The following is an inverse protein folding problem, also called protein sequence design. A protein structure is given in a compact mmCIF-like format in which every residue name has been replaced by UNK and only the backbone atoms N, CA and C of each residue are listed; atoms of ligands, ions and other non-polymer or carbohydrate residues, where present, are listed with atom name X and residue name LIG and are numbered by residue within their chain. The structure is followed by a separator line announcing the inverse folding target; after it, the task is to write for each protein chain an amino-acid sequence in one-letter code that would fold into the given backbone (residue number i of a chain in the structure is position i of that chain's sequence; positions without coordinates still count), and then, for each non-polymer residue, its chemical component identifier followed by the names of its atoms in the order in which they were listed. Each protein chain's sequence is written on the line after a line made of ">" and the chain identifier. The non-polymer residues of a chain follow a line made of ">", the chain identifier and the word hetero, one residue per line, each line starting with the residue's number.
data_IF_587657290040
#
_entry.id   IF_587657290040
#
_cell.length_a   1.000
_cell.length_b   1.000
_cell.length_c   1.000
_cell.angle_alpha   90.00
_cell.angle_beta   90.00
_cell.angle_gamma   90.00
#
_symmetry.space_group_name_H-M   'P 1'
#
loop_
_entity.id
_entity.type
_entity.pdbx_description
1 polymer ?
#
# COMPACT_ATOMS: atom_id res chain seq x y z
N UNK A 1 1.70 -8.29 12.25
CA UNK A 1 1.57 -7.23 11.76
C UNK A 1 0.37 -6.72 11.17
N UNK A 2 -0.06 -5.17 11.92
CA UNK A 2 -1.36 -4.80 11.23
C UNK A 2 -1.04 -3.98 9.91
N UNK A 3 -1.95 -4.07 9.14
CA UNK A 3 -2.17 -3.20 8.06
C UNK A 3 -2.65 -2.11 8.31
N UNK A 4 -2.47 -0.84 7.36
CA UNK A 4 -2.84 0.17 7.45
C UNK A 4 -3.74 0.84 6.44
N UNK A 5 -4.87 1.38 6.19
CA UNK A 5 -6.00 1.55 5.71
C UNK A 5 -6.09 3.35 5.63
N UNK A 6 -6.28 3.77 4.56
CA UNK A 6 -6.05 5.19 4.22
C UNK A 6 -7.37 4.87 3.04
N UNK A 7 -8.33 6.50 3.62
CA UNK A 7 -9.48 6.51 2.09
C UNK A 7 -9.58 7.84 1.89
N UNK A 8 -9.70 7.62 0.32
CA UNK A 8 -9.68 9.55 0.09
C UNK A 8 -11.07 9.61 -1.01
N UNK A 9 -12.04 9.82 -0.85
CA UNK A 9 -13.52 9.66 -1.61
C UNK A 9 -13.46 8.23 -1.80
N UNK A 10 -14.21 7.84 -3.13
CA UNK A 10 -14.19 6.78 -3.41
C UNK A 10 -12.34 5.49 -3.05
N UNK A 11 -11.63 6.04 -3.18
CA UNK A 11 -10.97 5.19 -3.18
C UNK A 11 -9.57 4.78 -1.50
N UNK A 12 -9.60 3.79 -1.89
CA UNK A 12 -8.99 3.59 -0.46
C UNK A 12 -7.62 2.59 -0.66
N UNK A 13 -6.74 2.79 -0.19
CA UNK A 13 -5.09 2.24 -0.13
C UNK A 13 -4.93 1.40 1.43
N UNK A 14 -4.65 0.21 1.18
CA UNK A 14 -4.38 -0.25 2.18
C UNK A 14 -2.12 -0.93 2.29
N UNK A 15 -1.97 -0.17 2.74
CA UNK A 15 -0.79 -0.85 3.51
C UNK A 15 -0.26 -1.55 4.13
N UNK A 16 0.83 -2.64 3.58
CA UNK A 16 0.87 -3.98 4.08
C UNK A 16 2.00 -4.75 3.58
N UNK A 17 2.58 -5.60 4.43
CA UNK A 17 4.11 -5.98 4.33
C UNK A 17 4.16 -7.21 3.97
N UNK A 18 5.09 -7.70 3.19
CA UNK A 18 4.97 -9.30 3.58
C UNK A 18 6.52 -9.41 3.13
N UNK A 19 6.97 -11.20 3.97
CA UNK A 19 8.35 -11.29 4.41
C UNK A 19 8.82 -11.83 3.00
N UNK A 20 10.11 -11.73 2.94
CA UNK A 20 10.39 -12.19 1.24
C UNK A 20 11.63 -12.77 1.54
N UNK A 21 12.77 -13.19 0.48
CA UNK A 21 13.86 -14.22 0.77
C UNK A 21 15.10 -13.52 1.41
N UNK A 22 15.58 -14.21 2.54
CA UNK A 22 16.82 -14.06 2.84
C UNK A 22 16.16 -12.67 4.33
N UNK A 23 15.20 -12.67 4.97
CA UNK A 23 14.75 -12.00 5.95
C UNK A 23 14.69 -10.71 5.73
N UNK A 24 14.71 -10.35 4.55
CA UNK A 24 14.41 -9.18 4.12
C UNK A 24 12.36 -8.72 3.92
N UNK A 25 11.95 -7.67 4.39
CA UNK A 25 10.62 -7.29 3.69
C UNK A 25 10.24 -6.62 2.72
N UNK A 26 8.95 -6.59 2.14
CA UNK A 26 8.62 -5.78 1.19
C UNK A 26 7.39 -5.28 1.34
N UNK A 27 7.24 -3.82 1.66
CA UNK A 27 5.98 -3.54 1.48
C UNK A 27 5.24 -2.99 0.03
N UNK A 28 3.35 -3.18 0.39
CA UNK A 28 2.91 -3.20 -0.59
C UNK A 28 1.74 -2.40 -0.91
N UNK A 29 1.05 -1.85 -1.31
CA UNK A 29 -0.70 -1.02 -0.89
C UNK A 29 -1.32 -1.69 -2.51
N UNK A 30 -2.14 -1.90 -1.87
CA UNK A 30 -3.35 -2.36 -2.29
C UNK A 30 -4.41 -1.15 -2.78
N UNK A 31 -4.82 -0.42 -3.64
CA UNK A 31 -5.54 -0.01 -4.30
C UNK A 31 -6.35 0.12 -4.41
N UNK A 32 -7.73 0.54 -3.89
CA UNK A 32 -9.02 0.11 -4.37
C UNK A 32 -10.17 1.12 -4.67
N UNK A 33 -10.80 0.88 -5.84
CA UNK A 33 -11.78 2.09 -6.12
C UNK A 33 -13.30 1.35 -5.89
N UNK A 34 -14.35 1.76 -5.41
CA UNK A 34 -15.49 1.48 -4.96
C UNK A 34 -16.24 2.81 -5.48
N UNK A 35 -16.57 2.48 -6.83
CA UNK A 35 -17.29 3.16 -6.99
C UNK A 35 -18.61 2.46 -7.34
N UNK A 36 -19.40 2.14 -6.68
CA UNK A 36 -20.82 1.12 -6.48
C UNK A 36 -21.16 0.15 -7.51
N UNK A 37 -20.58 0.03 -8.42
CA UNK A 37 -20.61 -0.85 -9.83
C UNK A 37 -19.51 -1.99 -9.84
N UNK A 38 -18.30 -1.46 -9.83
CA UNK A 38 -17.27 -2.62 -9.95
C UNK A 38 -15.97 -2.17 -8.77
N UNK A 39 -15.60 -2.98 -7.97
CA UNK A 39 -14.31 -2.98 -7.20
C UNK A 39 -12.68 -3.31 -8.29
N UNK A 40 -11.93 -2.22 -8.59
CA UNK A 40 -10.91 -2.17 -9.29
C UNK A 40 -9.86 -2.20 -7.91
N UNK A 41 -9.02 -3.30 -7.78
CA UNK A 41 -7.99 -3.33 -7.50
C UNK A 41 -6.56 -3.38 -8.11
N UNK A 42 -5.65 -2.71 -7.56
CA UNK A 42 -3.88 -2.63 -7.93
C UNK A 42 -3.40 -2.94 -6.87
N UNK A 43 -2.67 -3.89 -6.95
CA UNK A 43 -1.70 -4.00 -5.90
C UNK A 43 -0.09 -3.45 -6.62
N UNK A 44 0.39 -2.40 -5.76
CA UNK A 44 1.62 -1.83 -6.22
C UNK A 44 2.62 -1.98 -4.38
N UNK A 45 3.80 -2.13 -5.30
CA UNK A 45 4.72 -2.45 -4.64
C UNK A 45 5.88 -1.99 -4.30
N UNK A 46 6.62 -1.97 -3.01
CA UNK A 46 7.80 -0.63 -3.18
C UNK A 46 9.02 -1.38 -3.77
N UNK A 47 10.02 -0.59 -4.61
CA UNK A 47 11.35 -0.75 -5.43
C UNK A 47 11.99 -1.50 -4.24
N UNK A 48 11.96 -1.16 -2.89
CA UNK A 48 12.79 -1.57 -2.07
C UNK A 48 12.55 -2.87 -1.21
N UNK A 49 13.58 -3.84 -0.85
CA UNK A 49 13.24 -4.36 0.61
C UNK A 49 14.08 -3.69 1.64
N UNK A 50 13.18 -3.91 2.41
CA UNK A 50 13.79 -3.69 3.86
C UNK A 50 13.86 -4.36 4.85
N UNK A 51 15.02 -4.29 5.66
CA UNK A 51 16.00 -5.23 6.86
C UNK A 51 15.01 -5.33 8.20
N UNK A 52 13.65 -4.64 8.25
CA UNK A 52 12.74 -4.92 9.26
C UNK A 52 11.28 -4.95 8.72
N UNK A 53 10.39 -5.49 8.71
CA UNK A 53 9.08 -5.34 8.73
C UNK A 53 8.43 -3.68 9.16
N UNK A 54 9.04 -3.15 10.06
CA UNK A 54 8.52 -1.68 10.25
C UNK A 54 9.32 -0.78 9.22
N UNK A 55 10.54 -1.06 9.06
CA UNK A 55 11.02 0.28 7.78
C UNK A 55 9.93 -0.40 6.62
N UNK A 56 9.18 -1.76 6.04
CA UNK A 56 8.46 -1.50 4.56
C UNK A 56 7.36 -0.89 4.93
N UNK A 57 6.97 -1.42 6.09
CA UNK A 57 5.56 -0.68 6.33
C UNK A 57 5.61 0.80 6.36
N UNK A 58 6.42 1.83 6.84
CA UNK A 58 6.82 2.91 6.98
C UNK A 58 7.00 3.12 5.08
N UNK A 59 7.97 2.83 4.79
CA UNK A 59 7.77 2.71 2.87
C UNK A 59 6.73 2.56 2.66
N UNK A 60 5.95 1.47 2.77
CA UNK A 60 4.20 1.60 2.29
C UNK A 60 3.37 2.84 2.67
N UNK A 61 3.68 2.95 3.62
CA UNK A 61 2.61 4.26 4.09
C UNK A 61 2.91 5.69 3.21
N UNK A 62 4.45 5.47 2.90
CA UNK A 62 4.29 7.00 1.93
C UNK A 62 4.09 6.92 0.63
N UNK A 63 4.29 5.26 0.36
CA UNK A 63 3.43 4.88 -1.10
C UNK A 63 2.16 4.89 -0.98
N UNK A 64 1.45 4.77 -0.05
CA UNK A 64 0.00 4.91 -0.50
C UNK A 64 -0.51 6.24 -0.33
N UNK A 65 0.38 7.14 0.64
CA UNK A 65 -0.28 8.57 0.44
C UNK A 65 0.20 9.07 -0.82
N UNK A 66 1.46 8.80 -1.52
CA UNK A 66 1.71 9.36 -2.70
C UNK A 66 0.73 8.71 -3.99
N UNK A 67 0.16 7.51 -3.80
CA UNK A 67 -1.28 7.00 -4.69
C UNK A 67 -2.50 7.87 -4.52
N UNK A 68 -2.75 8.11 -3.02
CA UNK A 68 -3.80 8.98 -2.75
C UNK A 68 -3.51 10.00 -3.13
N UNK A 69 -2.56 10.79 -3.04
CA UNK A 69 -2.29 12.12 -3.73
C UNK A 69 -2.22 12.17 -5.07
N UNK A 70 -1.96 11.23 -5.81
CA UNK A 70 -1.68 11.66 -7.43
C UNK A 70 -3.24 11.33 -8.17
N UNK A 71 -4.10 10.72 -7.27
CA UNK A 71 -5.42 11.06 -7.62
C UNK A 71 -6.49 12.33 -7.44
N UNK A 72 -6.01 13.16 -8.56
CA UNK A 72 -6.84 14.39 -8.88
C UNK A 72 -8.08 13.99 -9.08
N UNK A 73 -8.95 14.94 -8.17
CA UNK A 73 -10.41 14.68 -7.84
C UNK A 73 -11.37 15.65 -8.73
#
# INVERSE_FOLDING_TARGET
>A
MDDVTYTKGIYTAVATVRPMNAGQYQGLVSLARDDGEDLENAVYEVDGASGTPEEALEEAKALAHRLLGELEL
#
